data_IF_824702429341
#
_entry.id   IF_824702429341
#
_cell.length_a   1.000
_cell.length_b   1.000
_cell.length_c   1.000
_cell.angle_alpha   90.00
_cell.angle_beta   90.00
_cell.angle_gamma   90.00
#
_symmetry.space_group_name_H-M   'P 1'
#
loop_
_entity.id
_entity.type
_entity.pdbx_description
1 polymer ?
#
# COMPACT_ATOMS: atom_id res chain seq x y z
N UNK A 1 -3.99 -26.50 25.58
CA UNK A 1 -3.31 -25.52 25.18
C UNK A 1 -3.58 -25.56 23.92
N UNK A 2 -4.33 -24.65 23.82
CA UNK A 2 -5.00 -24.17 22.01
C UNK A 2 -3.55 -23.24 21.83
N UNK A 3 -3.08 -23.30 20.63
CA UNK A 3 -1.89 -22.62 20.32
C UNK A 3 -2.12 -21.60 18.96
N UNK A 4 -3.64 -21.93 18.34
CA UNK A 4 -4.49 -21.50 17.23
C UNK A 4 -5.74 -21.01 17.47
N UNK A 5 -6.15 -20.25 16.37
CA UNK A 5 -7.15 -19.76 16.49
C UNK A 5 -8.43 -20.66 15.78
N UNK A 6 -9.92 -20.80 15.72
CA UNK A 6 -11.11 -21.29 15.78
C UNK A 6 -11.81 -21.20 14.59
N UNK A 7 -11.26 -19.83 13.71
CA UNK A 7 -12.11 -19.67 12.42
C UNK A 7 -11.27 -19.38 11.51
N UNK A 8 -11.55 -19.71 10.42
CA UNK A 8 -11.23 -19.53 9.49
C UNK A 8 -10.78 -18.36 8.69
N UNK A 9 -9.22 -17.89 8.34
CA UNK A 9 -8.54 -16.91 8.51
C UNK A 9 -9.28 -16.03 7.17
N UNK A 10 -9.55 -16.97 6.15
CA UNK A 10 -10.20 -16.27 5.11
C UNK A 10 -11.62 -16.35 4.61
N UNK A 11 -12.44 -16.83 5.53
CA UNK A 11 -13.99 -17.00 5.75
C UNK A 11 -14.82 -16.87 6.93
N UNK A 12 -14.05 -16.66 8.11
CA UNK A 12 -13.70 -16.45 9.24
C UNK A 12 -15.07 -17.49 10.02
N UNK A 13 -15.19 -18.12 9.89
CA UNK A 13 -16.08 -19.39 9.65
C UNK A 13 -15.02 -20.61 10.74
N UNK A 14 -15.80 -21.61 11.63
CA UNK A 14 -15.77 -22.38 12.35
C UNK A 14 -15.56 -23.92 11.16
N UNK A 15 -15.19 -25.13 11.50
CA UNK A 15 -15.00 -25.94 11.12
C UNK A 15 -13.54 -27.03 10.86
N UNK A 16 -13.61 -27.57 9.83
CA UNK A 16 -12.47 -28.86 9.90
C UNK A 16 -11.14 -27.74 9.58
N UNK A 17 -10.29 -27.26 10.19
CA UNK A 17 -9.20 -26.19 10.13
C UNK A 17 -8.02 -26.61 9.91
N UNK A 18 -6.89 -26.44 9.68
CA UNK A 18 -5.47 -26.85 9.31
C UNK A 18 -5.09 -25.14 9.77
N UNK A 19 -4.15 -25.51 10.88
CA UNK A 19 -3.20 -24.63 11.54
C UNK A 19 -1.89 -24.49 10.82
N UNK A 20 -1.37 -23.19 10.94
CA UNK A 20 -0.52 -22.60 10.14
C UNK A 20 0.94 -22.84 11.21
N UNK A 21 2.31 -23.65 11.36
CA UNK A 21 3.52 -23.66 12.46
C UNK A 21 3.92 -22.57 13.28
N UNK A 22 3.76 -21.47 12.24
CA UNK A 22 4.67 -20.30 12.77
C UNK A 22 3.70 -18.98 13.37
N UNK A 23 2.57 -19.30 13.01
CA UNK A 23 1.43 -18.11 13.22
C UNK A 23 0.49 -19.46 13.99
N UNK A 24 -0.84 -18.24 14.51
CA UNK A 24 -2.25 -18.97 15.38
C UNK A 24 -3.38 -19.06 14.18
N UNK A 25 -2.96 -18.54 12.24
CA UNK A 25 -4.02 -18.41 12.00
C UNK A 25 -4.46 -20.07 11.56
N UNK A 26 -5.52 -20.28 11.41
CA UNK A 26 -6.27 -21.35 10.38
C UNK A 26 -7.41 -21.40 9.54
N UNK A 27 -7.26 -21.99 8.69
CA UNK A 27 -7.59 -22.62 7.14
C UNK A 27 -8.76 -23.56 7.21
N UNK A 28 -9.59 -23.19 6.12
CA UNK A 28 -9.90 -24.46 5.55
C UNK A 28 -9.19 -24.70 4.28
N UNK A 29 -9.06 -26.28 3.92
CA UNK A 29 -8.64 -26.84 2.50
C UNK A 29 -8.86 -25.99 1.85
N UNK A 30 -10.24 -26.66 2.02
CA UNK A 30 -11.37 -25.53 0.47
C UNK A 30 -11.36 -24.26 0.40
N UNK A 31 -10.67 -23.67 1.41
CA UNK A 31 -10.51 -22.07 1.35
C UNK A 31 -9.83 -21.55 0.56
N UNK A 32 -8.32 -22.16 0.88
CA UNK A 32 -7.14 -22.49 0.22
C UNK A 32 -6.83 -23.00 -1.28
N UNK A 33 -8.36 -23.94 -2.24
CA UNK A 33 -8.61 -24.21 -3.13
C UNK A 33 -7.14 -25.88 -3.22
N UNK A 34 -7.09 -26.29 -2.07
CA UNK A 34 -6.28 -26.99 -1.66
C UNK A 34 -6.65 -28.32 -1.85
N UNK A 35 -6.36 -29.45 -2.84
CA UNK A 35 -7.18 -30.56 -2.90
C UNK A 35 -6.51 -31.55 -2.31
N UNK A 36 -4.84 -31.62 -2.46
CA UNK A 36 -3.92 -32.46 -2.02
C UNK A 36 -3.57 -32.41 -0.27
N UNK A 37 -3.24 -33.84 0.29
CA UNK A 37 -2.56 -34.03 1.73
C UNK A 37 -1.61 -32.41 2.02
N UNK A 38 -1.74 -31.85 3.06
CA UNK A 38 -0.47 -31.08 3.74
C UNK A 38 0.46 -31.93 4.09
N UNK A 39 1.69 -31.11 4.03
CA UNK A 39 2.67 -31.74 4.67
C UNK A 39 2.38 -31.26 6.09
N UNK A 40 2.86 -31.69 7.05
CA UNK A 40 3.19 -31.96 8.78
C UNK A 40 3.35 -30.33 8.79
N UNK A 41 4.51 -29.74 8.22
CA UNK A 41 4.81 -28.76 8.97
C UNK A 41 4.64 -27.61 7.79
N UNK A 42 3.45 -27.42 7.69
CA UNK A 42 2.49 -26.36 7.13
C UNK A 42 2.46 -24.75 7.12
N UNK A 43 2.95 -23.88 6.45
CA UNK A 43 3.26 -23.03 6.60
C UNK A 43 2.19 -21.89 6.10
N UNK A 44 1.48 -20.74 6.74
CA UNK A 44 -0.13 -20.36 5.70
C UNK A 44 0.98 -19.00 4.55
N UNK A 45 0.04 -18.91 3.79
CA UNK A 45 0.19 -18.01 2.73
C UNK A 45 0.82 -16.95 3.52
N UNK A 46 -0.18 -15.89 4.62
CA UNK A 46 0.79 -14.87 5.01
C UNK A 46 1.76 -15.07 5.24
N UNK A 47 2.23 -16.31 6.07
CA UNK A 47 3.78 -16.22 6.85
C UNK A 47 4.53 -16.05 5.91
N UNK A 48 3.81 -17.29 4.61
CA UNK A 48 5.04 -17.35 3.22
C UNK A 48 5.62 -15.97 2.37
N UNK A 49 4.37 -14.96 2.64
CA UNK A 49 4.35 -13.92 2.00
C UNK A 49 5.66 -12.60 2.65
N UNK A 50 5.24 -12.64 4.01
CA UNK A 50 6.25 -12.15 4.85
C UNK A 50 7.71 -12.71 5.05
N UNK A 51 7.73 -13.77 5.05
CA UNK A 51 9.08 -14.73 4.73
C UNK A 51 9.87 -14.06 3.77
N UNK A 52 8.99 -14.34 2.39
CA UNK A 52 9.13 -13.82 1.32
C UNK A 52 9.74 -12.29 1.43
N UNK A 53 8.88 -11.14 1.80
CA UNK A 53 9.04 -10.21 2.16
C UNK A 53 9.96 -9.63 2.78
N UNK A 54 10.76 -9.83 4.20
CA UNK A 54 11.64 -9.91 4.62
C UNK A 54 12.87 -10.24 3.88
N UNK A 55 13.41 -11.55 3.62
CA UNK A 55 14.07 -12.03 3.08
C UNK A 55 14.79 -10.72 2.03
N UNK A 56 16.13 -11.16 2.48
CA UNK A 56 17.34 -9.83 1.81
C UNK A 56 17.17 -9.96 0.36
N UNK A 57 17.05 -11.65 0.05
CA UNK A 57 17.01 -11.19 -1.45
C UNK A 57 16.02 -11.53 -2.53
N UNK A 58 14.79 -11.30 -1.66
CA UNK A 58 13.35 -11.35 -2.13
C UNK A 58 12.69 -10.31 -1.69
N UNK A 59 12.98 -9.51 -0.93
CA UNK A 59 12.09 -7.81 -0.67
C UNK A 59 12.21 -7.32 -1.63
N UNK A 60 11.38 -6.38 -1.64
CA UNK A 60 10.98 -5.66 -2.72
C UNK A 60 12.09 -4.53 -2.75
N UNK A 61 12.02 -3.63 -4.16
CA UNK A 61 12.96 -2.44 -3.99
C UNK A 61 12.87 -1.19 -3.21
N UNK A 62 11.57 -1.15 -2.84
CA UNK A 62 11.04 -0.61 -2.06
C UNK A 62 11.66 -1.19 -0.44
N UNK A 63 11.62 -1.72 0.20
CA UNK A 63 12.32 -2.42 1.30
C UNK A 63 13.65 -2.56 1.29
N UNK A 64 14.38 -2.68 0.08
CA UNK A 64 15.52 -2.88 0.15
C UNK A 64 16.27 -1.48 0.28
N UNK A 65 15.37 -0.18 -0.13
CA UNK A 65 16.12 1.12 -0.39
C UNK A 65 15.96 1.76 1.26
N UNK A 66 15.05 1.23 2.14
CA UNK A 66 14.59 1.85 3.37
C UNK A 66 15.10 1.14 5.25
N UNK A 67 15.50 2.08 5.46
CA UNK A 67 15.74 1.21 7.01
C UNK A 67 14.36 0.98 8.02
N UNK A 68 14.21 -0.09 8.70
CA UNK A 68 13.29 0.18 9.98
C UNK A 68 12.97 0.92 10.70
N UNK A 69 13.86 2.03 10.22
CA UNK A 69 13.58 3.61 11.13
C UNK A 69 12.62 4.20 9.63
N UNK A 70 12.85 4.40 8.70
CA UNK A 70 11.99 4.94 8.08
C UNK A 70 10.87 3.95 7.81
N UNK A 71 10.55 3.03 7.34
CA UNK A 71 9.38 1.95 7.41
C UNK A 71 8.62 2.04 8.44
N UNK A 72 8.64 2.51 10.06
CA UNK A 72 8.35 2.72 10.88
C UNK A 72 7.52 4.19 10.79
N UNK A 73 8.36 4.77 10.27
CA UNK A 73 7.61 6.66 10.29
C UNK A 73 6.71 6.13 9.10
N UNK A 74 6.93 5.68 7.97
CA UNK A 74 6.01 5.25 6.93
C UNK A 74 4.48 4.50 7.26
N UNK A 75 4.60 3.78 8.07
CA UNK A 75 3.75 2.44 9.07
C UNK A 75 3.21 3.80 9.74
N UNK A 76 3.81 4.94 10.79
CA UNK A 76 2.78 5.79 11.26
C UNK A 76 2.25 6.83 10.83
N UNK A 77 2.33 6.88 9.62
CA UNK A 77 1.40 7.55 8.61
C UNK A 77 0.08 6.82 8.41
N UNK A 78 0.65 5.86 7.86
CA UNK A 78 -0.48 4.63 7.13
C UNK A 78 -1.55 4.42 8.19
N UNK A 79 -0.89 4.49 9.35
CA UNK A 79 -1.99 4.18 10.48
C UNK A 79 -2.89 5.37 11.10
N UNK A 80 -2.58 6.44 11.02
CA UNK A 80 -2.76 7.58 10.85
C UNK A 80 -3.95 8.09 9.84
N UNK A 81 -3.83 7.23 8.73
CA UNK A 81 -5.12 7.32 7.88
C UNK A 81 -6.01 6.59 7.74
N UNK A 82 -5.82 5.20 8.63
CA UNK A 82 -6.34 4.36 9.12
C UNK A 82 -7.62 4.87 10.34
N UNK A 83 -7.04 5.67 10.65
CA UNK A 83 -8.16 6.52 11.97
C UNK A 83 -9.19 7.22 11.04
N UNK A 84 -9.94 6.60 11.12
CA UNK A 84 -11.24 7.45 9.80
C UNK A 84 -12.19 7.40 11.01
N UNK A 85 -12.99 8.47 11.26
CA UNK A 85 -14.43 9.13 12.22
C UNK A 85 -15.10 7.79 12.65
N UNK A 86 -15.45 7.02 12.08
CA UNK A 86 -16.39 6.00 12.74
C UNK A 86 -15.36 4.34 12.77
N UNK A 87 -14.43 5.15 13.38
CA UNK A 87 -12.90 3.79 13.81
C UNK A 87 -12.85 3.84 15.12
N UNK A 88 -13.72 4.89 16.33
CA UNK A 88 -13.16 4.96 17.74
C UNK A 88 -13.28 3.59 17.64
N UNK A 89 -14.60 2.69 17.70
CA UNK A 89 -14.13 1.59 18.62
C UNK A 89 -12.93 0.38 18.44
N UNK A 90 -12.39 0.77 17.04
CA UNK A 90 -11.07 -0.15 17.21
C UNK A 90 -9.62 0.78 17.96
N UNK A 91 -10.00 1.61 18.21
CA UNK A 91 -8.97 2.65 18.90
C UNK A 91 -8.32 1.70 19.62
N UNK A 92 -8.39 1.23 20.70
CA UNK A 92 -8.83 0.48 22.22
C UNK A 92 -8.78 -0.94 21.93
N UNK A 93 -7.83 -1.60 22.68
CA UNK A 93 -8.69 -3.11 22.95
C UNK A 93 -9.84 -2.95 23.52
N UNK A 94 -10.50 -3.82 23.50
CA UNK A 94 -11.86 -4.56 23.75
C UNK A 94 -11.87 -4.85 25.10
N UNK A 95 -12.82 -4.14 26.02
CA UNK A 95 -13.48 -4.22 27.04
C UNK A 95 -13.51 -5.31 27.77
N UNK A 96 -12.71 -6.60 27.76
CA UNK A 96 -13.12 -7.77 28.40
C UNK A 96 -14.39 -8.07 29.56
N UNK A 97 -14.18 -6.84 30.24
CA UNK A 97 -14.66 -6.95 31.77
C UNK A 97 -16.38 -6.46 31.64
N UNK A 98 -16.55 -5.47 30.05
CA UNK A 98 -17.83 -4.92 29.89
C UNK A 98 -18.45 -6.13 28.50
N UNK A 99 -17.38 -7.49 27.78
CA UNK A 99 -17.36 -8.34 27.12
C UNK A 99 -17.00 -9.23 27.58
N UNK A 100 -17.32 -10.58 28.40
CA UNK A 100 -16.62 -11.07 29.16
C UNK A 100 -16.60 -12.54 28.08
N UNK A 101 -17.58 -12.49 27.10
CA UNK A 101 -17.77 -13.51 26.15
C UNK A 101 -16.52 -13.18 24.69
N UNK A 102 -15.79 -11.74 24.93
CA UNK A 102 -15.19 -11.92 23.74
C UNK A 102 -14.21 -12.70 23.33
N UNK A 103 -13.32 -12.96 24.40
CA UNK A 103 -12.22 -13.95 24.75
C UNK A 103 -12.12 -15.63 24.55
N UNK A 104 -14.29 -15.52 24.24
CA UNK A 104 -14.32 -17.08 23.97
C UNK A 104 -14.60 -17.41 22.40
N UNK A 105 -14.29 -16.67 21.88
CA UNK A 105 -14.65 -16.60 20.24
C UNK A 105 -12.99 -15.36 19.65
N UNK A 106 -12.34 -15.01 20.37
CA UNK A 106 -11.15 -14.24 19.79
C UNK A 106 -10.07 -14.19 20.40
N UNK A 107 -9.54 -15.24 19.62
CA UNK A 107 -8.26 -15.80 19.81
C UNK A 107 -6.53 -14.85 20.14
N UNK A 108 -6.46 -13.99 18.83
CA UNK A 108 -5.56 -12.73 18.89
C UNK A 108 -6.55 -11.50 18.70
N UNK A 109 -6.55 -10.86 20.27
CA UNK A 109 -6.93 -9.37 19.62
C UNK A 109 -5.80 -8.42 19.36
N UNK A 110 -6.67 -7.71 18.18
CA UNK A 110 -5.79 -6.48 17.92
C UNK A 110 -6.94 -5.42 17.47
N UNK A 111 -6.20 -4.09 17.76
CA UNK A 111 -6.86 -2.68 17.89
C UNK A 111 -5.40 -1.54 16.69
N UNK A 112 -5.46 -0.22 16.75
CA UNK A 112 -4.65 0.42 16.01
C UNK A 112 -4.24 0.87 17.04
N UNK A 113 -4.66 1.01 18.29
CA UNK A 113 -3.46 0.95 19.45
C UNK A 113 -2.19 0.04 19.68
N UNK A 114 -2.82 -0.94 19.77
CA UNK A 114 -2.09 -2.28 19.55
C UNK A 114 -0.53 -2.02 18.23
N UNK A 115 -1.37 -1.79 16.94
CA UNK A 115 -0.50 -1.59 15.97
C UNK A 115 0.72 -0.48 15.83
N UNK A 116 0.38 0.70 16.40
CA UNK A 116 0.79 1.83 16.99
C UNK A 116 1.86 1.34 17.88
N UNK A 117 1.65 0.64 19.16
CA UNK A 117 2.91 0.31 19.84
C UNK A 117 3.94 -0.94 19.16
N UNK A 118 3.15 -1.93 18.04
CA UNK A 118 4.01 -2.21 17.30
C UNK A 118 5.07 -1.96 16.50
N UNK A 119 4.10 -0.97 15.48
CA UNK A 119 5.70 -0.09 15.15
C UNK A 119 6.59 0.61 16.29
N UNK A 120 6.01 1.11 17.31
CA UNK A 120 6.91 1.93 18.28
C UNK A 120 8.16 0.85 18.88
N UNK A 121 8.01 -0.23 18.74
CA UNK A 121 8.78 -1.46 18.94
C UNK A 121 9.58 -1.97 17.65
N UNK A 122 9.49 -1.38 16.94
CA UNK A 122 9.69 -1.95 15.58
C UNK A 122 9.77 -3.46 15.39
N UNK A 123 8.63 -3.77 15.13
CA UNK A 123 7.95 -5.36 15.41
C UNK A 123 7.93 -5.68 13.58
N UNK A 124 7.63 -4.27 12.69
CA UNK A 124 7.56 -4.85 11.32
C UNK A 124 8.82 -4.81 10.51
N UNK A 125 9.24 -5.89 9.53
CA UNK A 125 10.16 -6.27 9.20
C UNK A 125 9.92 -5.72 7.38
N UNK A 126 8.61 -5.60 7.17
CA UNK A 126 7.59 -5.28 5.75
C UNK A 126 6.43 -4.82 5.97
N UNK A 127 6.15 -4.48 5.02
CA UNK A 127 4.65 -3.49 4.39
C UNK A 127 3.73 -4.93 4.91
N UNK A 128 3.90 -6.19 4.49
CA UNK A 128 2.71 -7.07 4.84
C UNK A 128 2.83 -8.21 5.66
N UNK A 129 3.62 -7.52 6.88
CA UNK A 129 3.89 -8.18 8.06
C UNK A 129 2.90 -7.02 8.93
N UNK A 130 2.98 -5.48 8.51
CA UNK A 130 1.61 -4.94 9.24
C UNK A 130 0.39 -5.25 8.97
N UNK A 131 0.33 -5.62 7.40
CA UNK A 131 -1.48 -5.46 6.91
C UNK A 131 -1.78 -7.11 8.25
N UNK A 132 -0.74 -8.04 7.78
CA UNK A 132 -1.47 -9.09 8.47
C UNK A 132 -1.76 -9.18 10.05
N UNK A 133 -1.34 -8.13 10.61
CA UNK A 133 -1.23 -7.71 11.47
C UNK A 133 -2.73 -7.00 11.95
N UNK A 134 -3.33 -5.73 11.04
CA UNK A 134 -4.27 -4.76 10.70
C UNK A 134 -5.10 -6.33 10.58
N UNK A 135 -4.91 -6.98 9.42
CA UNK A 135 -6.20 -7.98 9.41
C UNK A 135 -6.70 -8.54 10.11
N UNK A 136 -6.21 -8.54 11.66
CA UNK A 136 -6.69 -9.59 13.07
C UNK A 136 -7.91 -8.51 13.51
N UNK A 137 -7.86 -7.16 13.20
CA UNK A 137 -9.12 -5.90 13.43
C UNK A 137 -10.42 -6.54 12.31
N UNK A 138 -10.13 -6.74 11.44
CA UNK A 138 -11.48 -7.30 10.59
C UNK A 138 -11.86 -8.48 11.39
N UNK A 139 -10.82 -9.66 11.12
CA UNK A 139 -10.85 -11.44 11.29
C UNK A 139 -12.42 -11.02 12.58
N UNK A 140 -11.49 -10.36 13.47
CA UNK A 140 -12.06 -10.75 14.89
C UNK A 140 -13.40 -9.89 15.08
N UNK A 141 -13.59 -9.03 14.22
CA UNK A 141 -14.81 -8.10 14.12
C UNK A 141 -15.88 -8.93 13.39
N UNK A 142 -15.70 -9.73 12.69
CA UNK A 142 -16.01 -10.51 11.60
C UNK A 142 -16.82 -11.90 12.26
N UNK A 143 -15.91 -12.23 13.51
CA UNK A 143 -16.28 -13.44 13.92
C UNK A 143 -16.92 -13.21 15.06
N UNK A 144 -16.71 -12.14 16.12
CA UNK A 144 -17.51 -11.92 17.15
C UNK A 144 -18.88 -10.77 16.67
N UNK A 145 -19.04 -10.00 15.56
CA UNK A 145 -20.19 -9.18 15.57
C UNK A 145 -20.83 -9.81 14.59
N UNK A 146 -20.31 -10.41 13.72
CA UNK A 146 -21.49 -11.26 12.17
C UNK A 146 -20.91 -10.71 10.96
N UNK A 147 -20.78 -10.53 9.53
CA UNK A 147 -20.92 -9.61 8.48
C UNK A 147 -21.48 -8.61 8.15
N UNK A 148 -23.00 -8.66 8.68
CA UNK A 148 -23.38 -7.73 8.55
C UNK A 148 -23.30 -6.52 9.45
N UNK A 149 -23.05 -6.81 10.51
CA UNK A 149 -22.89 -5.49 11.48
C UNK A 149 -22.03 -4.27 11.28
N UNK A 150 -22.49 -3.12 11.73
CA UNK A 150 -21.79 -1.95 11.10
C UNK A 150 -20.42 -1.97 11.33
N UNK A 151 -20.23 -2.19 13.03
CA UNK A 151 -18.37 -2.45 12.96
C UNK A 151 -17.41 -3.01 12.12
N UNK A 152 -18.34 -4.40 11.36
CA UNK A 152 -17.38 -5.56 10.63
C UNK A 152 -17.26 -4.78 8.86
N UNK A 153 -18.10 -3.50 8.80
CA UNK A 153 -18.43 -2.89 7.72
C UNK A 153 -17.13 -1.95 7.76
N UNK A 154 -17.05 -1.06 9.33
CA UNK A 154 -15.79 0.15 9.67
C UNK A 154 -14.72 -0.57 9.45
N UNK A 155 -14.30 -1.86 9.97
CA UNK A 155 -13.39 -2.68 9.99
C UNK A 155 -12.60 -3.37 8.49
N UNK A 156 -13.64 -3.31 7.62
CA UNK A 156 -13.42 -3.75 6.24
C UNK A 156 -12.52 -2.44 5.79
N UNK A 157 -13.43 -1.14 6.04
CA UNK A 157 -12.69 -0.13 5.38
C UNK A 157 -11.59 0.16 5.96
N UNK A 158 -10.80 0.04 7.02
CA UNK A 158 -9.90 0.26 7.96
C UNK A 158 -8.65 -0.59 7.28
N UNK A 159 -9.03 -2.25 6.89
CA UNK A 159 -8.05 -2.80 6.46
C UNK A 159 -7.90 -2.78 4.50
N UNK A 160 -9.65 -1.78 4.63
CA UNK A 160 -9.00 -1.44 2.61
C UNK A 160 -8.24 -0.26 2.34
N UNK A 161 -7.96 0.32 3.95
CA UNK A 161 -7.00 1.58 3.51
C UNK A 161 -5.57 1.48 3.93
N UNK A 162 -5.57 0.52 4.68
CA UNK A 162 -4.05 0.03 5.23
C UNK A 162 -3.37 -0.81 4.08
N UNK A 163 -4.34 -1.22 3.13
CA UNK A 163 -3.67 -2.18 1.82
C UNK A 163 -3.54 -1.26 0.96
N UNK A 164 -4.16 -0.59 0.42
CA UNK A 164 -4.02 0.82 -0.28
C UNK A 164 -2.61 1.61 0.27
N UNK A 165 -1.99 1.98 1.74
CA UNK A 165 -1.36 2.44 1.96
C UNK A 165 -0.08 1.94 2.32
N UNK A 166 -0.06 0.50 2.03
CA UNK A 166 1.23 -0.33 2.14
C UNK A 166 1.43 -0.49 0.47
N UNK A 167 0.34 -0.65 -0.25
CA UNK A 167 0.72 -0.47 -1.83
C UNK A 167 1.52 1.09 -1.91
N UNK A 168 0.88 1.87 -1.55
CA UNK A 168 1.70 3.31 -2.31
C UNK A 168 3.11 3.41 -1.87
N UNK A 169 3.17 2.72 0.09
CA UNK A 169 4.92 2.93 0.27
C UNK A 169 5.45 1.52 -0.47
N UNK A 170 5.19 0.77 -0.99
CA UNK A 170 5.86 -0.22 -2.21
C UNK A 170 5.60 -0.10 -3.45
N UNK A 171 5.30 0.77 -3.40
CA UNK A 171 5.39 1.60 -5.47
C UNK A 171 6.39 3.10 -5.08
N UNK A 172 6.98 3.51 -4.20
CA UNK A 172 7.85 4.81 -3.69
C UNK A 172 7.52 5.18 -2.56
N UNK A 173 8.40 4.70 -1.59
CA UNK A 173 8.52 5.14 -0.23
C UNK A 173 8.95 6.73 -0.15
N UNK A 174 9.67 7.12 -1.07
CA UNK A 174 10.04 8.63 -1.27
C UNK A 174 8.61 9.26 -1.68
N UNK A 175 7.87 9.05 -2.93
CA UNK A 175 6.78 9.77 -3.35
C UNK A 175 6.05 10.12 -1.64
N UNK A 176 5.75 8.61 -1.27
CA UNK A 176 4.33 8.37 -0.21
C UNK A 176 5.28 9.33 1.14
N UNK A 177 6.21 9.35 1.43
CA UNK A 177 6.56 9.97 2.78
C UNK A 177 6.16 11.44 2.20
N UNK A 178 6.95 12.20 0.75
CA UNK A 178 6.67 13.67 0.43
C UNK A 178 5.18 13.69 0.52
N UNK A 179 4.11 13.00 0.08
CA UNK A 179 2.80 13.08 0.22
C UNK A 179 1.80 13.34 2.10
N UNK A 180 2.78 13.07 2.37
CA UNK A 180 2.50 12.86 4.17
C UNK A 180 2.72 13.97 4.94
N UNK A 181 4.19 14.29 4.27
CA UNK A 181 5.52 15.50 5.18
C UNK A 181 5.16 16.44 4.50
N UNK A 182 4.96 16.96 3.34
CA UNK A 182 4.71 18.25 3.03
C UNK A 182 3.63 19.12 2.93
N UNK A 183 2.92 19.76 3.33
CA UNK A 183 1.43 20.41 2.98
C UNK A 183 1.68 21.45 2.50
N UNK A 184 2.73 21.85 1.77
CA UNK A 184 2.88 22.44 0.58
C UNK A 184 2.51 22.10 -1.43
N UNK A 185 1.53 22.47 -1.91
CA UNK A 185 1.44 22.48 -2.99
C UNK A 185 2.72 21.74 -3.90
N UNK A 186 4.10 22.29 -3.61
CA UNK A 186 5.29 21.08 -4.41
C UNK A 186 5.04 20.52 -4.08
N UNK A 187 4.94 19.26 -2.99
CA UNK A 187 5.43 18.16 -2.61
C UNK A 187 5.91 16.98 -3.76
N UNK A 188 5.42 17.50 -4.86
CA UNK A 188 5.25 16.77 -6.01
C UNK A 188 6.46 17.05 -7.09
N UNK A 189 6.83 18.46 -6.75
CA UNK A 189 7.79 18.56 -7.25
C UNK A 189 9.49 17.95 -6.53
N UNK A 190 9.19 17.33 -6.03
CA UNK A 190 10.38 16.72 -5.16
C UNK A 190 10.83 15.41 -5.33
N UNK A 191 12.28 15.31 -6.04
CA UNK A 191 12.56 14.35 -6.33
C UNK A 191 13.32 13.10 -5.26
N UNK A 192 12.72 11.42 -5.84
CA UNK A 192 13.13 11.00 -5.04
C UNK A 192 14.29 10.25 -5.50
N UNK A 193 15.06 9.67 -4.71
CA UNK A 193 16.38 9.29 -4.18
C UNK A 193 16.84 8.29 -5.80
N UNK A 194 16.17 7.66 -6.02
CA UNK A 194 16.26 7.00 -7.67
C UNK A 194 15.29 7.72 -8.35
N UNK A 195 15.24 9.19 -9.57
CA UNK A 195 14.34 9.87 -10.06
C UNK A 195 13.60 8.77 -10.66
N UNK A 196 12.06 9.49 -10.69
CA UNK A 196 11.34 8.72 -12.14
C UNK A 196 10.99 9.44 -13.07
N UNK A 197 11.30 8.31 -14.02
CA UNK A 197 11.17 8.76 -15.85
C UNK A 197 9.85 9.50 -15.88
N UNK A 198 10.64 10.63 -16.64
CA UNK A 198 9.67 11.76 -16.59
C UNK A 198 8.67 11.18 -18.22
N UNK A 199 7.31 11.41 -17.83
CA UNK A 199 6.64 10.67 -19.51
C UNK A 199 5.60 12.45 -20.05
N UNK A 200 5.36 11.53 -20.90
CA UNK A 200 3.91 12.53 -21.68
C UNK A 200 3.20 11.09 -21.60
N UNK A 201 1.97 10.68 -21.32
CA UNK A 201 1.07 9.60 -20.88
C UNK A 201 -0.02 10.24 -21.62
N UNK A 202 -0.76 9.21 -22.27
CA UNK A 202 -2.27 9.44 -22.93
C UNK A 202 -3.08 8.41 -22.24
N UNK A 203 -4.37 9.11 -21.35
CA UNK A 203 -5.40 8.39 -21.21
C UNK A 203 -6.42 8.39 -22.25
N UNK A 204 -7.08 7.89 -22.72
CA UNK A 204 -8.28 7.51 -23.27
C UNK A 204 -9.52 8.89 -23.07
N UNK A 205 -9.55 9.63 -24.16
CA UNK A 205 -10.58 10.56 -23.84
C UNK A 205 -9.91 11.93 -23.37
N UNK A 206 -8.27 11.98 -23.11
CA UNK A 206 -7.74 13.38 -22.40
C UNK A 206 -6.27 13.52 -23.35
N UNK A 207 -5.87 14.37 -23.35
CA UNK A 207 -4.76 14.70 -24.12
C UNK A 207 -3.72 14.44 -23.88
N UNK A 208 -2.09 14.30 -24.19
CA UNK A 208 -1.29 14.02 -23.13
C UNK A 208 -0.84 14.61 -22.20
N UNK A 209 -0.24 14.24 -20.87
CA UNK A 209 -0.26 14.96 -19.59
C UNK A 209 1.11 14.65 -19.35
N UNK A 210 1.64 15.56 -18.63
CA UNK A 210 2.78 14.92 -17.80
C UNK A 210 2.79 14.24 -16.83
N UNK A 211 3.44 13.57 -16.77
CA UNK A 211 3.48 12.14 -15.46
C UNK A 211 4.79 11.59 -14.96
N UNK A 212 5.30 11.34 -13.81
CA UNK A 212 5.98 10.20 -13.59
C UNK A 212 5.74 8.90 -13.52
N UNK A 213 6.48 7.86 -14.53
CA UNK A 213 6.25 6.56 -14.52
C UNK A 213 7.16 5.60 -13.27
N UNK A 214 6.19 5.27 -12.12
CA UNK A 214 6.63 4.78 -11.42
C UNK A 214 6.76 2.96 -11.56
N UNK A 215 5.96 2.42 -12.32
CA UNK A 215 6.36 1.20 -12.28
C UNK A 215 5.45 0.31 -13.88
N UNK A 216 6.54 -0.25 -14.37
CA UNK A 216 5.81 -0.95 -15.72
C UNK A 216 5.23 -2.50 -15.00
N UNK A 217 4.20 -3.16 -15.38
CA UNK A 217 3.53 -4.09 -15.56
C UNK A 217 2.63 -4.62 -16.52
N UNK A 218 2.80 -5.91 -16.98
CA UNK A 218 2.26 -6.24 -18.29
C UNK A 218 2.29 -5.11 -19.12
N UNK A 219 2.86 -4.53 -19.88
CA UNK A 219 2.86 -3.72 -20.65
C UNK A 219 1.87 -2.52 -20.67
N UNK A 220 1.65 -2.64 -19.08
CA UNK A 220 1.18 -1.14 -18.62
C UNK A 220 2.08 -0.03 -18.02
N UNK A 221 2.07 1.29 -18.08
CA UNK A 221 2.86 2.07 -16.93
C UNK A 221 2.06 2.73 -15.81
N UNK A 222 2.22 2.22 -14.69
CA UNK A 222 1.75 2.93 -13.41
C UNK A 222 2.35 4.83 -13.59
N UNK A 223 1.17 5.34 -13.87
CA UNK A 223 1.89 6.93 -14.04
C UNK A 223 1.11 7.73 -13.33
N UNK A 224 1.88 8.84 -12.54
CA UNK A 224 1.26 10.20 -11.78
C UNK A 224 1.20 11.17 -12.30
N UNK A 225 0.41 11.73 -12.30
CA UNK A 225 0.08 12.94 -13.62
C UNK A 225 0.62 13.92 -12.64
N UNK A 226 0.69 15.15 -13.16
CA UNK A 226 1.49 16.10 -12.53
C UNK A 226 0.30 17.44 -12.71
N UNK A 227 -0.01 18.31 -11.68
CA UNK A 227 -1.32 18.73 -11.31
C UNK A 227 -2.27 18.25 -10.29
N UNK A 228 -2.78 17.29 -10.91
CA UNK A 228 -4.31 16.54 -9.97
C UNK A 228 -3.47 15.32 -9.08
N UNK A 229 -2.30 14.94 -9.21
CA UNK A 229 -1.65 14.11 -8.72
C UNK A 229 -2.65 12.71 -8.58
N UNK A 230 -3.32 12.55 -9.76
CA UNK A 230 -3.82 11.26 -9.70
C UNK A 230 -3.22 10.36 -10.91
N UNK A 231 -3.13 9.05 -10.03
CA UNK A 231 -2.91 7.62 -10.36
C UNK A 231 -3.63 6.87 -11.56
N UNK A 232 -3.05 6.85 -12.51
CA UNK A 232 -3.96 5.33 -13.63
C UNK A 232 -2.91 4.34 -13.93
N UNK A 233 -3.19 3.04 -14.80
CA UNK A 233 -2.29 2.33 -15.52
C UNK A 233 -2.35 3.19 -17.08
N UNK A 234 -1.31 3.33 -17.99
CA UNK A 234 -1.43 3.75 -19.02
C UNK A 234 -0.84 2.41 -19.97
N UNK A 235 -0.97 2.56 -21.02
CA UNK A 235 -0.36 1.35 -21.79
C UNK A 235 1.00 1.60 -22.32
N UNK A 236 1.72 1.32 -22.59
CA UNK A 236 3.35 1.69 -22.85
C UNK A 236 2.99 2.43 -24.12
N UNK A 237 2.35 1.70 -24.81
CA UNK A 237 2.26 2.46 -26.74
C UNK A 237 1.93 4.04 -26.45
N UNK A 238 0.93 4.09 -25.52
CA UNK A 238 0.39 5.29 -25.09
C UNK A 238 1.51 6.54 -24.12
N UNK A 239 2.74 5.91 -23.99
CA UNK A 239 3.52 7.26 -22.96
C UNK A 239 5.02 7.37 -24.09
N UNK A 240 4.82 8.30 -23.86
CA UNK A 240 6.34 8.99 -23.97
C UNK A 240 7.13 9.42 -23.21
N UNK A 241 8.34 9.23 -23.85
CA UNK A 241 9.40 9.80 -23.01
C UNK A 241 9.11 11.34 -22.67
N UNK A 242 9.94 12.40 -21.66
CA UNK A 242 9.58 13.38 -21.59
C UNK A 242 10.76 13.80 -22.64
N UNK A 243 10.22 14.76 -23.68
CA UNK A 243 10.58 15.73 -24.80
C UNK A 243 10.55 17.25 -24.49
N UNK A 244 11.60 17.84 -24.75
CA UNK A 244 11.57 19.41 -24.61
C UNK A 244 9.92 19.49 -25.53
N UNK A 245 9.86 19.39 -26.65
CA UNK A 245 8.50 20.04 -27.15
C UNK A 245 7.29 19.05 -26.86
N UNK A 246 6.50 19.57 -26.60
CA UNK A 246 5.40 19.00 -26.05
C UNK A 246 4.06 18.60 -26.87
N UNK A 247 3.43 17.49 -26.98
CA UNK A 247 3.33 16.32 -27.52
C UNK A 247 1.92 17.27 -28.39
N UNK A 248 1.14 18.25 -27.37
CA UNK A 248 -0.17 18.84 -27.69
C UNK A 248 0.03 20.44 -27.82
N UNK A 249 -0.24 20.97 -29.15
CA UNK A 249 -0.83 21.81 -29.79
C UNK A 249 -0.98 22.80 -29.08
N UNK A 250 -0.23 24.59 -28.62
CA UNK A 250 -0.48 25.40 -27.83
C UNK A 250 -2.30 26.03 -27.73
N UNK A 251 -2.69 25.52 -28.35
CA UNK A 251 -4.62 25.93 -28.78
C UNK A 251 -5.10 24.95 -27.81
N UNK A 252 -4.62 23.89 -27.34
CA UNK A 252 -5.45 22.65 -26.94
C UNK A 252 -5.05 22.73 -25.44
N UNK A 253 -4.14 23.74 -24.94
CA UNK A 253 -3.57 23.48 -23.47
C UNK A 253 -4.35 24.37 -22.51
N UNK A 254 -5.22 23.79 -21.58
CA UNK A 254 -6.26 24.26 -20.62
C UNK A 254 -5.23 25.00 -19.41
N UNK A 255 -5.41 25.98 -18.81
CA UNK A 255 -5.44 26.24 -17.40
C UNK A 255 -4.33 25.11 -16.65
N UNK A 256 -5.47 24.20 -16.05
CA UNK A 256 -5.05 23.36 -15.91
C UNK A 256 -3.69 22.56 -16.05
N UNK A 257 -3.50 22.57 -17.53
CA UNK A 257 -2.52 21.60 -18.07
C UNK A 257 -1.37 22.74 -18.26
N UNK A 258 -1.00 24.56 -18.36
CA UNK A 258 -0.59 25.17 -17.52
C UNK A 258 -0.20 24.82 -16.25
N UNK A 259 -0.70 25.05 -15.18
CA UNK A 259 0.09 24.73 -14.09
C UNK A 259 0.57 23.74 -13.67
N UNK A 260 0.11 22.28 -14.47
CA UNK A 260 0.81 20.82 -14.35
C UNK A 260 2.15 20.71 -15.05
N UNK A 261 2.51 21.86 -16.11
CA UNK A 261 3.61 21.64 -16.64
C UNK A 261 4.44 22.48 -16.03
N UNK A 262 4.18 23.77 -15.36
CA UNK A 262 4.69 24.57 -14.48
C UNK A 262 5.48 23.51 -13.53
N UNK A 263 4.86 22.83 -12.64
CA UNK A 263 5.30 22.01 -11.78
C UNK A 263 6.17 21.06 -12.48
N UNK A 264 5.98 20.16 -13.64
CA UNK A 264 6.63 19.34 -13.91
C UNK A 264 7.68 19.98 -14.65
N UNK A 265 8.32 21.61 -14.77
CA UNK A 265 9.13 22.15 -14.66
C UNK A 265 9.96 22.31 -13.39
N UNK A 266 9.60 22.89 -12.29
CA UNK A 266 10.04 22.91 -11.30
C UNK A 266 10.32 21.63 -10.66
N UNK A 267 10.07 20.62 -10.96
CA UNK A 267 10.61 19.16 -10.40
C UNK A 267 11.79 18.88 -11.76
N UNK A 268 11.84 19.30 -12.70
CA UNK A 268 13.11 19.10 -13.52
C UNK A 268 14.02 20.10 -12.93
N UNK A 269 13.82 20.93 -12.39
CA UNK A 269 14.90 22.32 -11.63
C UNK A 269 14.90 21.58 -10.65
N UNK A 270 14.49 20.85 -9.47
CA UNK A 270 14.87 20.26 -8.27
C UNK A 270 15.89 19.05 -8.60
N UNK A 271 15.52 18.35 -9.84
CA UNK A 271 16.42 17.01 -10.53
C UNK A 271 17.60 17.40 -10.57
N UNK A 272 17.78 18.80 -11.46
CA UNK A 272 19.08 19.25 -11.94
C UNK A 272 19.75 19.68 -11.15
N UNK A 273 19.21 20.29 -10.15
CA UNK A 273 20.26 20.85 -8.59
C UNK A 273 20.36 19.74 -7.68
N UNK A 274 19.86 18.94 -8.05
CA UNK A 274 20.18 17.62 -7.13
C UNK A 274 20.85 16.44 -7.64
N UNK A 275 20.82 16.46 -8.41
CA UNK A 275 21.17 15.07 -9.54
C UNK A 275 22.88 15.72 -10.94
N UNK A 276 22.39 17.16 -11.15
CA UNK A 276 23.50 17.94 -11.61
C UNK A 276 22.68 18.17 -12.95
N UNK A 277 22.25 17.40 -13.78
CA UNK A 277 21.78 18.01 -15.30
C UNK A 277 20.48 16.62 -15.58
N UNK A 278 19.39 16.90 -16.45
CA UNK A 278 18.45 16.30 -16.75
C UNK A 278 18.16 16.30 -18.80
N UNK A 279 18.17 15.17 -18.82
CA UNK A 279 18.52 14.87 -20.59
C UNK A 279 17.18 15.29 -20.86
N UNK A 280 16.54 15.64 -21.65
CA UNK A 280 15.15 15.40 -22.25
C UNK A 280 15.49 14.48 -23.70
N UNK A 281 14.65 13.68 -23.98
CA UNK A 281 14.06 12.79 -25.20
C UNK A 281 13.91 13.30 -26.50
N UNK A 282 14.19 12.68 -27.35
CA UNK A 282 13.97 13.32 -28.98
C UNK A 282 12.18 12.99 -29.20
N UNK A 283 11.58 13.78 -29.76
CA UNK A 283 10.16 14.16 -29.38
C UNK A 283 10.00 12.55 -30.15
N UNK A 284 8.63 12.41 -29.40
CA UNK A 284 7.57 11.19 -29.41
C UNK A 284 8.72 9.82 -29.68
N UNK A 285 9.45 9.89 -28.47
CA UNK A 285 10.35 8.61 -28.03
C UNK A 285 9.63 7.36 -27.22
N UNK A 286 9.04 6.86 -27.87
CA UNK A 286 8.84 5.11 -26.85
C UNK A 286 9.16 5.17 -25.35
N UNK A 287 8.35 4.95 -24.65
CA UNK A 287 8.62 4.52 -23.73
C UNK A 287 9.22 3.15 -23.45
#
# INVERSE_FOLDING_TARGET
DNKNDYFCWICHKEGLLVGCELCPRVYHTKCLNINSELPNEWVCPECEQIMKSECIETRSKAMSMISIDTLCNLLKHALRRMQIPESEAFEKPVDTVLLPTYSDFVYNPMDLGQLSRSIRKKQYGCTEAFLADAKWIYHNCYVFNGSDHHLTKTAKTIVKICKHEMNEIEVCPDCYLNSCEQSDEDWFCEPCRTPHTLTWAKLKGYPFWPAKALREMDGLVDVRFFGAHDRSWVPASNVFLLSKECPIPQKKRSSYFNDAFEELNRHVQNIEERFGTFEYHPFRTPY
#
